data_IF_977943621409
#
_entry.id   IF_977943621409
#
_cell.length_a   1.000
_cell.length_b   1.000
_cell.length_c   1.000
_cell.angle_alpha   90.00
_cell.angle_beta   90.00
_cell.angle_gamma   90.00
#
_symmetry.space_group_name_H-M   'P 1'
#
loop_
_entity.id
_entity.type
_entity.pdbx_description
1 polymer ?
#
# COMPACT_ATOMS: atom_id res chain seq x y z
N UNK A 1 23.72 29.18 -17.65
CA UNK A 1 22.53 28.65 -18.01
C UNK A 1 22.63 27.34 -19.66
N UNK A 2 21.70 26.57 -18.98
CA UNK A 2 21.24 25.78 -20.02
C UNK A 2 21.45 24.39 -19.36
N UNK A 3 19.87 24.16 -18.28
CA UNK A 3 19.26 22.88 -18.17
C UNK A 3 18.15 23.30 -17.98
N UNK A 4 16.98 23.08 -19.57
CA UNK A 4 15.68 23.24 -19.57
C UNK A 4 15.02 22.12 -18.09
N UNK A 5 13.91 21.69 -17.98
CA UNK A 5 13.14 20.79 -17.91
C UNK A 5 12.64 19.74 -18.45
N UNK A 6 13.50 18.70 -19.06
CA UNK A 6 12.66 17.64 -20.00
C UNK A 6 11.53 17.80 -20.10
N UNK A 7 10.89 18.15 -21.27
CA UNK A 7 9.43 18.40 -21.40
C UNK A 7 8.79 16.52 -21.24
N UNK A 8 7.73 16.60 -20.78
CA UNK A 8 7.02 15.14 -20.36
C UNK A 8 6.79 15.07 -22.46
N UNK A 9 6.99 13.54 -22.88
CA UNK A 9 7.01 13.48 -24.52
C UNK A 9 5.43 13.17 -23.64
N UNK A 10 4.67 13.57 -24.95
CA UNK A 10 3.39 13.87 -24.46
C UNK A 10 3.07 11.70 -25.31
N UNK A 11 2.71 10.67 -25.04
CA UNK A 11 2.57 9.40 -25.78
C UNK A 11 1.31 9.99 -26.62
N UNK A 12 1.25 9.46 -28.09
CA UNK A 12 0.29 9.56 -28.53
C UNK A 12 -0.78 9.01 -28.02
N UNK A 13 -2.12 9.02 -28.04
CA UNK A 13 -3.16 8.21 -27.40
C UNK A 13 -3.81 7.17 -27.66
N UNK A 14 -3.27 6.66 -29.43
CA UNK A 14 -3.42 5.69 -29.73
C UNK A 14 -2.69 4.72 -28.83
N UNK A 15 -1.26 5.06 -28.75
CA UNK A 15 -0.05 4.58 -28.16
C UNK A 15 -0.45 4.57 -26.66
N UNK A 16 -1.11 5.29 -26.05
CA UNK A 16 -1.71 4.99 -24.41
C UNK A 16 -2.76 3.84 -24.13
N UNK A 17 -3.63 3.92 -25.23
CA UNK A 17 -4.48 2.92 -25.11
C UNK A 17 -4.19 1.45 -25.73
N UNK A 18 -3.10 0.93 -26.44
CA UNK A 18 -2.42 -0.15 -26.41
C UNK A 18 -1.56 -0.66 -25.64
N UNK A 19 -1.21 0.21 -24.72
CA UNK A 19 -0.35 0.06 -23.42
C UNK A 19 -1.20 -0.08 -22.24
N UNK A 20 -2.34 0.21 -22.06
CA UNK A 20 -3.68 -0.03 -21.40
C UNK A 20 -3.77 -1.46 -21.58
N UNK A 21 -4.25 -1.67 -22.67
CA UNK A 21 -4.65 -2.98 -22.93
C UNK A 21 -3.52 -4.07 -22.47
N UNK A 22 -2.47 -4.13 -23.29
CA UNK A 22 -1.15 -4.87 -22.69
C UNK A 22 -0.72 -5.26 -21.47
N UNK A 23 -0.99 -3.84 -20.95
CA UNK A 23 -0.93 -3.96 -19.16
C UNK A 23 -2.57 -5.01 -18.87
N UNK A 24 -3.32 -4.72 -19.21
CA UNK A 24 -4.42 -5.46 -18.41
C UNK A 24 -4.33 -6.87 -18.85
N UNK A 25 -3.95 -7.03 -19.86
CA UNK A 25 -3.51 -8.76 -20.52
C UNK A 25 -2.55 -9.49 -19.87
N UNK A 26 -1.41 -8.30 -19.02
CA UNK A 26 -0.61 -8.72 -18.44
C UNK A 26 -0.76 -9.22 -17.30
N UNK A 27 -1.91 -8.46 -16.66
CA UNK A 27 -2.26 -8.56 -14.62
C UNK A 27 -3.33 -9.83 -15.04
N UNK A 28 -4.25 -9.89 -16.00
CA UNK A 28 -4.97 -11.14 -16.12
C UNK A 28 -4.14 -12.36 -16.55
N UNK A 29 -3.20 -12.60 -17.01
CA UNK A 29 -2.64 -14.00 -17.37
C UNK A 29 -1.35 -14.12 -16.04
N UNK A 30 -0.88 -13.05 -15.30
CA UNK A 30 -0.54 -13.38 -13.83
C UNK A 30 -0.91 -14.56 -13.13
N UNK A 31 0.14 -15.17 -12.45
CA UNK A 31 -0.43 -16.70 -11.74
C UNK A 31 -0.63 -15.40 -10.10
N UNK A 32 -1.80 -16.19 -9.65
CA UNK A 32 -3.09 -15.86 -8.72
C UNK A 32 -2.26 -16.33 -7.31
N UNK A 33 -1.47 -17.19 -7.33
CA UNK A 33 -0.80 -17.63 -5.97
C UNK A 33 0.35 -16.76 -5.27
N UNK A 34 0.17 -16.82 -4.03
CA UNK A 34 0.85 -16.09 -2.85
C UNK A 34 2.50 -16.24 -3.35
N UNK A 35 3.20 -15.37 -2.89
CA UNK A 35 4.68 -16.09 -3.27
C UNK A 35 5.35 -16.03 -4.64
N UNK A 36 4.52 -16.07 -5.91
CA UNK A 36 5.03 -16.44 -6.84
C UNK A 36 5.83 -15.38 -7.31
N UNK A 37 5.24 -14.04 -7.23
CA UNK A 37 6.04 -12.62 -8.11
C UNK A 37 6.69 -11.88 -6.66
N UNK A 38 6.96 -11.32 -6.83
CA UNK A 38 8.23 -10.35 -5.76
C UNK A 38 6.84 -9.30 -5.55
N UNK A 39 6.34 -8.37 -4.68
CA UNK A 39 6.06 -7.64 -3.90
C UNK A 39 6.30 -6.01 -5.32
N UNK A 40 7.59 -5.99 -5.37
CA UNK A 40 7.88 -5.01 -5.72
C UNK A 40 7.59 -4.96 -7.19
N UNK A 41 7.31 -5.94 -7.86
CA UNK A 41 6.89 -6.15 -9.02
C UNK A 41 5.76 -5.80 -9.40
N UNK A 42 4.59 -6.49 -8.11
CA UNK A 42 3.30 -6.16 -8.48
C UNK A 42 3.03 -4.80 -8.59
N UNK A 43 3.85 -4.06 -7.13
CA UNK A 43 3.46 -2.48 -7.00
C UNK A 43 3.94 -1.81 -8.16
N UNK A 44 5.11 -2.04 -9.26
CA UNK A 44 5.59 -1.83 -10.25
C UNK A 44 4.39 -1.49 -11.74
N UNK A 45 3.80 -2.79 -11.20
CA UNK A 45 2.25 -2.92 -12.18
C UNK A 45 1.29 -2.53 -11.83
N UNK A 46 1.24 -2.45 -10.33
CA UNK A 46 -0.22 -1.12 -9.49
C UNK A 46 -0.11 0.12 -10.11
N UNK A 47 1.33 0.85 -9.92
CA UNK A 47 1.69 2.05 -10.63
C UNK A 47 1.05 2.49 -12.12
N UNK A 48 2.29 1.35 -12.62
CA UNK A 48 1.97 1.78 -13.94
C UNK A 48 0.42 1.57 -14.37
N UNK A 49 -0.70 0.60 -13.85
CA UNK A 49 -2.01 0.47 -14.07
C UNK A 49 -2.89 2.18 -13.56
N UNK A 50 -2.25 2.56 -12.30
CA UNK A 50 -2.82 3.99 -12.07
C UNK A 50 -2.43 4.62 -12.98
N UNK A 51 -1.10 5.23 -13.34
CA UNK A 51 -0.73 6.18 -14.38
C UNK A 51 -1.50 5.81 -16.00
N UNK A 52 -1.69 4.65 -16.42
CA UNK A 52 -2.23 4.26 -17.50
C UNK A 52 -3.84 4.78 -17.38
N UNK A 53 -4.19 4.53 -16.34
CA UNK A 53 -6.06 4.68 -16.01
C UNK A 53 -6.77 3.56 -15.96
N UNK A 54 -5.99 2.17 -16.31
CA UNK A 54 -6.44 0.60 -16.54
C UNK A 54 -8.15 0.96 -16.12
N UNK A 55 -8.53 -0.63 -16.04
CA UNK A 55 -9.94 -0.72 -15.58
C UNK A 55 -9.61 -1.11 -13.71
N UNK A 56 -10.81 -0.62 -13.30
CA UNK A 56 -10.58 -0.50 -12.01
C UNK A 56 -10.61 -1.99 -11.37
N UNK A 57 -11.10 -3.35 -12.38
CA UNK A 57 -10.82 -4.57 -11.97
C UNK A 57 -8.98 -4.93 -11.83
N UNK A 58 -8.58 -4.10 -12.63
CA UNK A 58 -6.94 -4.76 -12.63
C UNK A 58 -6.34 -4.42 -11.82
N UNK A 59 -6.64 -2.89 -11.33
CA UNK A 59 -5.99 -2.56 -9.68
C UNK A 59 -6.77 -3.17 -9.38
N UNK A 60 -7.39 -3.16 -8.21
CA UNK A 60 -8.05 -4.10 -7.32
C UNK A 60 -7.64 -5.39 -7.38
N UNK A 61 -7.34 -5.98 -8.51
CA UNK A 61 -6.34 -7.41 -8.91
C UNK A 61 -4.94 -7.30 -8.22
N UNK A 62 -4.36 -6.06 -8.75
CA UNK A 62 -3.16 -6.14 -8.00
C UNK A 62 -3.17 -5.56 -6.67
N UNK A 63 -4.24 -5.11 -5.92
CA UNK A 63 -3.78 -4.83 -4.59
C UNK A 63 -4.03 -5.66 -3.98
N UNK A 64 -5.00 -6.51 -4.32
CA UNK A 64 -5.32 -8.33 -3.65
C UNK A 64 -4.15 -8.93 -3.65
N UNK A 65 -3.15 -9.19 -4.39
CA UNK A 65 -2.14 -10.00 -4.65
C UNK A 65 -1.26 -9.41 -3.77
N UNK A 66 -0.96 -7.78 -4.00
CA UNK A 66 -0.01 -6.94 -2.95
C UNK A 66 -0.44 -7.14 -1.72
N UNK A 67 -1.70 -7.69 -1.41
CA UNK A 67 -2.22 -7.43 0.27
C UNK A 67 -1.51 -8.97 0.74
N UNK A 68 -1.86 -10.12 0.24
CA UNK A 68 -1.76 -10.98 0.04
C UNK A 68 -0.51 -11.70 0.96
N UNK A 69 0.39 -10.53 0.69
CA UNK A 69 2.09 -10.65 0.72
C UNK A 69 2.48 -9.44 1.36
N UNK A 70 2.06 -8.84 2.48
CA UNK A 70 2.00 -7.57 2.61
C UNK A 70 3.34 -7.45 3.79
N UNK A 71 3.72 -8.71 4.47
CA UNK A 71 4.38 -8.58 4.93
C UNK A 71 5.99 -8.88 4.91
N UNK A 72 6.15 -8.93 3.07
CA UNK A 72 7.23 -9.16 2.80
C UNK A 72 6.83 -8.19 2.13
N UNK A 73 6.66 -6.72 2.01
CA UNK A 73 6.49 -5.64 1.32
C UNK A 73 7.18 -4.98 1.89
N UNK A 74 8.49 -3.96 1.50
CA UNK A 74 9.01 -2.74 2.20
C UNK A 74 8.48 -1.53 1.73
N UNK A 75 8.97 -0.48 2.38
CA UNK A 75 7.99 0.92 2.08
C UNK A 75 8.47 1.37 0.60
N UNK A 76 9.33 1.14 0.25
CA UNK A 76 9.07 1.40 -1.29
C UNK A 76 7.94 1.01 -2.12
N UNK A 77 7.87 -0.07 -2.02
CA UNK A 77 6.65 -0.71 -2.71
C UNK A 77 5.40 -0.02 -2.05
N UNK A 78 5.03 0.53 -1.20
CA UNK A 78 3.57 1.30 -0.46
C UNK A 78 4.06 2.78 -1.00
N UNK A 79 5.03 3.49 -1.41
CA UNK A 79 4.87 4.61 -2.37
C UNK A 79 4.38 4.81 -3.48
N UNK A 80 2.73 4.37 -3.60
CA UNK A 80 2.26 4.78 -5.09
C UNK A 80 2.04 6.19 -4.99
N UNK A 81 2.60 6.66 -6.37
CA UNK A 81 2.31 8.01 -6.49
C UNK A 81 0.49 8.45 -6.77
N UNK A 82 0.53 9.36 -6.19
CA UNK A 82 -1.00 10.14 -6.39
C UNK A 82 -0.58 11.09 -7.95
N UNK A 83 -2.11 10.61 -8.89
CA UNK A 83 -1.84 10.95 -10.24
C UNK A 83 -3.34 12.02 -10.31
N UNK A 84 -3.57 12.61 -9.36
CA UNK A 84 -4.61 13.46 -9.23
C UNK A 84 -4.05 14.32 -9.72
N UNK A 85 -5.07 15.25 -10.71
CA UNK A 85 -5.04 16.55 -11.44
C UNK A 85 -4.69 17.91 -9.98
N UNK A 86 -5.45 17.74 -8.68
CA UNK A 86 -5.75 18.50 -7.77
C UNK A 86 -5.12 19.35 -6.76
N UNK A 87 -3.52 18.58 -7.16
CA UNK A 87 -2.50 19.07 -6.28
C UNK A 87 -2.38 18.48 -5.05
N UNK A 88 -3.30 17.31 -4.86
CA UNK A 88 -3.62 16.32 -3.61
C UNK A 88 -1.95 15.68 -3.21
N UNK A 89 -2.22 14.51 -2.41
CA UNK A 89 -1.11 14.08 -1.37
C UNK A 89 -0.30 13.81 -2.62
N UNK A 90 1.06 13.77 -1.81
CA UNK A 90 1.97 13.33 -3.49
C UNK A 90 1.77 11.72 -3.42
N UNK A 91 1.65 10.99 -2.41
CA UNK A 91 1.09 9.66 -2.62
C UNK A 91 -0.01 9.24 -2.32
N UNK A 92 -0.76 8.42 -2.92
CA UNK A 92 -2.52 7.58 -3.04
C UNK A 92 -2.57 7.03 -1.79
N UNK A 93 -2.54 7.65 -0.94
CA UNK A 93 -3.12 6.80 0.65
C UNK A 93 -4.46 6.16 0.30
N UNK A 94 -5.37 6.37 -0.29
CA UNK A 94 -6.28 5.26 -0.83
C UNK A 94 -5.94 3.81 -0.76
N UNK A 95 -5.37 3.88 -1.91
CA UNK A 95 -4.73 3.04 -2.46
C UNK A 95 -4.20 1.99 -1.35
N UNK A 96 -2.73 2.16 -0.22
CA UNK A 96 -2.59 1.67 0.78
C UNK A 96 -3.24 1.59 1.44
N UNK A 97 -4.38 2.25 1.91
CA UNK A 97 -5.43 1.93 3.11
C UNK A 97 -6.17 1.25 2.32
N UNK A 98 -6.64 0.77 1.36
CA UNK A 98 -7.67 -1.02 0.77
C UNK A 98 -6.48 -1.23 0.98
N UNK A 99 -5.12 -1.65 0.59
CA UNK A 99 -4.34 -2.86 0.67
C UNK A 99 -4.52 -3.42 1.84
N UNK A 100 -3.79 -2.70 2.91
CA UNK A 100 -3.86 -3.06 4.55
C UNK A 100 -5.66 -3.53 5.10
N UNK A 101 -6.46 -2.99 4.64
CA UNK A 101 -7.79 -3.52 4.84
C UNK A 101 -7.73 -4.96 4.04
N UNK A 102 -7.79 -5.17 3.03
CA UNK A 102 -7.97 -6.27 2.61
C UNK A 102 -6.86 -7.62 2.71
N UNK A 103 -5.65 -7.29 3.75
CA UNK A 103 -4.90 -7.81 4.22
C UNK A 103 -5.29 -8.46 5.61
N UNK A 104 -5.61 -7.30 6.34
CA UNK A 104 -6.29 -7.50 7.88
C UNK A 104 -7.98 -8.47 7.42
N UNK A 105 -8.38 -8.48 6.42
CA UNK A 105 -9.27 -9.00 5.98
C UNK A 105 -9.32 -10.76 6.23
N UNK A 106 -8.17 -10.97 5.06
CA UNK A 106 -7.73 -12.03 4.53
C UNK A 106 -6.96 -13.03 5.65
N UNK A 107 -6.61 -11.90 6.96
CA UNK A 107 -5.64 -12.79 8.16
C UNK A 107 -6.78 -13.47 8.95
N UNK A 108 -7.70 -12.25 9.14
CA UNK A 108 -8.94 -12.51 10.24
C UNK A 108 -9.69 -13.86 9.61
N UNK A 109 -9.45 -13.87 8.22
CA UNK A 109 -10.93 -15.09 7.64
C UNK A 109 -9.47 -16.68 7.37
N UNK A 110 -8.56 -16.55 7.53
CA UNK A 110 -7.28 -18.09 7.53
C UNK A 110 -7.34 -18.14 8.55
N UNK A 111 -7.32 -17.22 10.35
CA UNK A 111 -8.02 -17.74 11.35
C UNK A 111 -8.74 -17.78 12.06
N UNK A 112 -10.31 -18.71 11.40
CA UNK A 112 -11.17 -18.84 11.81
C UNK A 112 -11.63 -20.66 12.83
N UNK A 113 -11.24 -19.98 14.21
CA UNK A 113 -11.51 -20.20 15.13
C UNK A 113 -10.66 -19.90 16.18
N UNK A 114 -10.82 -18.77 17.30
CA UNK A 114 -10.40 -18.41 18.70
C UNK A 114 -9.94 -16.89 18.50
N UNK A 115 -11.33 -16.04 19.61
CA UNK A 115 -10.22 -14.69 19.62
C UNK A 115 -9.53 -14.75 20.64
N UNK A 116 -8.16 -14.72 20.65
CA UNK A 116 -6.77 -14.74 20.89
C UNK A 116 -7.34 -13.65 22.47
N UNK A 117 -8.28 -14.39 23.57
CA UNK A 117 -8.47 -13.26 24.80
C UNK A 117 -7.54 -14.88 25.44
N UNK A 118 -6.51 -14.82 25.53
CA UNK A 118 -5.55 -15.58 26.84
C UNK A 118 -3.95 -14.79 26.53
N UNK A 119 -3.84 -14.31 27.43
CA UNK A 119 -2.33 -13.88 27.82
C UNK A 119 -1.91 -14.98 28.46
N UNK A 120 -0.38 -15.66 27.60
CA UNK A 120 0.20 -16.59 28.14
C UNK A 120 1.45 -16.15 27.33
N UNK A 121 2.49 -15.82 27.53
CA UNK A 121 4.02 -15.35 26.50
C UNK A 121 4.21 -17.01 26.69
N UNK A 122 4.77 -16.88 25.15
CA UNK A 122 5.91 -18.20 24.50
C UNK A 122 5.71 -18.94 23.25
N UNK A 123 4.66 -18.92 22.83
CA UNK A 123 4.91 -18.89 21.22
C UNK A 123 4.08 -17.97 20.26
N UNK A 124 4.89 -17.09 19.63
CA UNK A 124 4.36 -16.28 18.85
C UNK A 124 4.02 -17.47 17.67
N UNK A 125 3.01 -17.41 17.18
CA UNK A 125 2.60 -17.96 16.14
C UNK A 125 3.29 -17.65 14.82
N UNK A 126 3.62 -17.97 13.70
CA UNK A 126 3.85 -17.50 12.57
C UNK A 126 2.76 -16.26 12.48
N UNK A 127 1.55 -16.39 12.34
CA UNK A 127 0.97 -15.54 11.61
C UNK A 127 0.83 -13.94 12.72
N UNK A 128 0.98 -13.94 13.77
CA UNK A 128 1.42 -12.46 14.55
C UNK A 128 2.83 -12.19 14.47
N UNK A 129 3.69 -12.76 13.95
CA UNK A 129 5.12 -12.01 13.78
C UNK A 129 4.72 -11.83 11.96
N UNK A 130 3.87 -12.04 11.15
CA UNK A 130 3.65 -11.47 10.07
C UNK A 130 2.25 -10.47 10.25
N UNK A 131 1.35 -10.19 11.25
CA UNK A 131 0.69 -9.22 11.14
C UNK A 131 1.71 -8.07 11.70
N UNK A 132 2.78 -8.32 12.88
CA UNK A 132 3.91 -7.05 13.56
C UNK A 132 4.43 -6.20 12.37
N UNK A 133 4.94 -7.41 11.09
CA UNK A 133 6.28 -6.91 10.22
C UNK A 133 4.93 -5.72 9.42
N UNK A 134 3.50 -6.21 8.86
CA UNK A 134 2.86 -5.25 7.98
C UNK A 134 2.65 -4.60 8.89
N UNK A 135 2.26 -4.41 10.22
CA UNK A 135 1.99 -3.12 10.84
C UNK A 135 3.07 -2.25 11.16
N UNK A 136 4.30 -2.41 11.23
CA UNK A 136 5.74 -1.29 11.27
C UNK A 136 6.03 -0.97 9.88
N UNK A 137 5.57 -1.78 8.67
CA UNK A 137 5.64 -1.13 7.48
C UNK A 137 4.50 -0.23 7.42
N UNK A 138 3.54 -0.38 8.06
CA UNK A 138 2.71 0.75 7.83
C UNK A 138 2.70 1.76 8.45
N UNK A 139 3.58 1.70 9.80
CA UNK A 139 3.83 3.00 10.66
C UNK A 139 5.23 3.75 9.95
N UNK A 140 5.86 2.88 8.88
CA UNK A 140 6.71 3.29 8.57
C UNK A 140 6.12 3.83 7.15
N UNK A 141 5.26 3.88 6.21
CA UNK A 141 4.34 4.77 5.32
C UNK A 141 3.72 5.68 6.11
N UNK A 142 2.87 5.58 7.45
CA UNK A 142 3.01 6.67 7.91
C UNK A 142 3.30 8.11 8.12
N UNK A 143 4.49 7.03 8.94
CA UNK A 143 5.71 8.24 9.06
C UNK A 143 6.42 9.29 7.62
N UNK A 144 6.58 8.31 6.85
CA UNK A 144 6.99 8.74 5.02
C UNK A 144 5.68 9.89 4.66
N UNK A 145 5.09 9.72 5.15
CA UNK A 145 3.59 11.10 4.40
C UNK A 145 3.26 11.94 5.49
N UNK A 146 3.76 11.69 6.65
CA UNK A 146 3.17 12.24 7.67
C UNK A 146 3.86 13.91 7.30
N UNK A 147 4.61 14.58 7.05
CA UNK A 147 5.02 16.24 6.55
C UNK A 147 4.43 16.43 5.67
N UNK A 148 3.54 15.43 4.57
CA UNK A 148 3.03 16.19 3.37
C UNK A 148 1.66 17.07 3.98
N UNK A 149 1.97 18.52 3.78
CA UNK A 149 1.06 19.34 4.02
C UNK A 149 -0.46 19.35 3.06
N UNK A 150 -0.66 18.14 2.32
CA UNK A 150 -2.11 17.90 2.07
C UNK A 150 -2.39 16.84 1.99
N UNK A 151 -1.61 16.01 2.98
CA UNK A 151 -2.51 15.00 3.75
C UNK A 151 -3.47 15.78 5.08
N UNK A 152 -4.88 15.40 4.72
CA UNK A 152 -5.59 15.40 6.15
C UNK A 152 -5.49 14.76 6.79
N UNK A 153 -6.23 15.78 7.96
CA UNK A 153 -6.35 15.21 9.43
C UNK A 153 -7.10 14.01 9.40
N UNK A 154 -8.25 13.71 8.80
CA UNK A 154 -8.54 12.44 8.57
C UNK A 154 -8.32 11.13 7.82
N UNK A 155 -7.55 11.78 6.70
CA UNK A 155 -6.26 10.71 6.48
C UNK A 155 -5.85 10.13 7.05
N UNK A 156 -5.00 10.80 7.60
CA UNK A 156 -4.14 10.79 8.81
C UNK A 156 -4.67 9.45 9.78
N UNK A 157 -5.86 10.05 10.80
CA UNK A 157 -6.36 9.52 11.64
C UNK A 157 -6.76 8.11 11.22
N UNK A 158 -7.58 8.05 10.09
CA UNK A 158 -7.80 6.67 9.36
C UNK A 158 -6.67 5.36 9.45
N UNK A 159 -5.41 5.84 8.95
CA UNK A 159 -4.21 5.17 9.13
C UNK A 159 -3.88 4.78 10.00
N UNK A 160 -3.72 6.19 11.10
CA UNK A 160 -3.19 5.84 12.70
C UNK A 160 -4.58 4.75 13.22
N UNK A 161 -5.57 4.71 12.93
CA UNK A 161 -6.21 3.85 13.50
C UNK A 161 -6.66 2.42 12.49
N UNK A 162 -5.82 2.16 11.95
CA UNK A 162 -5.60 0.86 11.33
C UNK A 162 -4.03 0.35 12.31
N UNK A 163 -3.26 0.72 12.51
CA UNK A 163 -2.57 0.80 12.74
C UNK A 163 -2.46 0.13 14.12
N UNK A 164 -3.30 0.99 15.21
CA UNK A 164 -3.47 0.67 16.64
C UNK A 164 -4.02 -0.31 16.76
N UNK A 165 -4.61 -0.54 16.05
CA UNK A 165 -5.35 -2.11 16.19
C UNK A 165 -4.90 -3.22 15.96
N UNK A 166 -3.61 -3.27 15.81
CA UNK A 166 -3.06 -4.18 15.86
C UNK A 166 -1.40 -4.43 17.27
N UNK A 167 -1.99 -5.52 18.01
CA UNK A 167 -1.23 -5.40 19.00
C UNK A 167 -0.01 -4.73 19.51
N UNK A 168 0.98 -4.69 18.49
CA UNK A 168 2.18 -4.61 18.12
C UNK A 168 2.70 -3.23 18.20
N UNK A 169 2.02 -2.37 18.04
CA UNK A 169 2.41 -0.92 18.03
C UNK A 169 3.06 -0.60 19.32
N UNK A 170 5.03 -0.85 19.27
CA UNK A 170 5.81 0.35 20.19
C UNK A 170 5.09 1.67 20.13
N UNK A 171 4.49 2.24 21.23
CA UNK A 171 3.67 3.55 21.35
C UNK A 171 4.84 4.67 20.75
N UNK A 172 5.92 4.34 20.95
CA UNK A 172 6.90 5.31 20.30
C UNK A 172 6.34 5.67 18.85
N UNK A 173 6.26 4.56 17.88
CA UNK A 173 6.16 4.61 16.58
C UNK A 173 5.24 5.96 16.13
N UNK A 174 3.68 5.17 17.01
CA UNK A 174 2.85 6.52 16.97
C UNK A 174 2.93 7.97 17.45
N UNK A 175 3.52 7.56 18.33
CA UNK A 175 3.86 9.24 18.61
C UNK A 175 5.02 10.02 17.51
N UNK A 176 5.63 9.61 17.14
CA UNK A 176 6.90 9.87 16.31
C UNK A 176 5.43 10.31 15.60
N UNK A 177 5.10 9.83 14.27
CA UNK A 177 3.95 9.64 13.56
C UNK A 177 3.08 10.87 13.51
N UNK A 178 2.68 11.18 14.81
CA UNK A 178 1.50 12.12 15.20
C UNK A 178 2.87 13.57 15.47
N UNK A 179 3.84 13.60 15.73
CA UNK A 179 5.33 14.53 16.26
C UNK A 179 5.36 15.07 14.99
N UNK A 180 6.01 14.23 13.96
CA UNK A 180 5.82 14.65 12.22
C UNK A 180 5.06 15.46 11.75
N UNK A 181 3.71 14.65 11.91
CA UNK A 181 2.46 15.65 11.44
C UNK A 181 2.47 16.93 11.83
N UNK A 182 2.01 17.03 13.08
CA UNK A 182 1.82 18.12 13.50
C UNK A 182 2.99 19.15 13.56
N UNK A 183 3.97 18.91 12.89
CA UNK A 183 5.07 20.29 12.67
C UNK A 183 4.67 20.55 11.36
#
# INVERSE_FOLDING_TARGET
>A
EIFGPKGRKRIEPKQEHEKRITLEIIVSLLPREKNIMPVSFLSMLLRAAMYLETMVASRIDLEKRIALQLEQAVLSDLLIPSFSLKGDTVFDVETVKRIMKMYLECKCKTEGTLPCLNANHNSVSPSLCDIDKAGRLMESYLAEISPDRSLTVSKFISLAEMISKQETVTEDGMYRCIDIYLK
#
